data_IF_528928159076
#
_entry.id   IF_528928159076
#
_cell.length_a   1.000
_cell.length_b   1.000
_cell.length_c   1.000
_cell.angle_alpha   90.00
_cell.angle_beta   90.00
_cell.angle_gamma   90.00
#
_symmetry.space_group_name_H-M   'P 1'
#
loop_
_entity.id
_entity.type
_entity.pdbx_description
1 polymer ?
#
# COMPACT_ATOMS: atom_id res chain seq x y z
N UNK A 1 -21.25 -4.76 -15.18
CA UNK A 1 -20.19 -3.92 -15.50
C UNK A 1 -18.98 -4.63 -15.54
N UNK A 2 -17.82 -4.74 -16.09
CA UNK A 2 -16.63 -5.82 -15.91
C UNK A 2 -16.28 -4.86 -14.78
N UNK A 3 -15.40 -5.97 -13.95
CA UNK A 3 -14.61 -5.31 -12.39
C UNK A 3 -13.23 -4.81 -12.81
N UNK A 4 -13.34 -3.26 -12.43
CA UNK A 4 -11.67 -2.91 -12.95
C UNK A 4 -11.19 -2.55 -11.79
N UNK A 5 -9.74 -3.13 -11.61
CA UNK A 5 -8.68 -2.98 -10.39
C UNK A 5 -7.65 -1.87 -10.87
N UNK A 6 -7.20 -1.27 -9.87
CA UNK A 6 -6.11 -0.22 -10.10
C UNK A 6 -4.88 -0.36 -9.76
N UNK A 7 -3.90 -0.32 -10.37
CA UNK A 7 -2.21 -0.52 -9.80
C UNK A 7 -1.37 0.49 -10.20
N UNK A 8 -0.64 0.81 -8.74
CA UNK A 8 0.44 2.45 -8.98
C UNK A 8 1.12 2.15 -8.00
N UNK A 9 2.59 2.64 -8.31
CA UNK A 9 3.72 2.13 -7.24
C UNK A 9 4.63 3.27 -6.99
N UNK A 10 5.57 3.82 -6.17
CA UNK A 10 6.71 4.46 -5.81
C UNK A 10 6.03 5.79 -5.45
N UNK A 11 5.24 6.14 -4.64
CA UNK A 11 4.56 7.30 -3.77
C UNK A 11 5.81 7.80 -3.29
N UNK A 12 6.48 7.29 -2.10
CA UNK A 12 7.29 7.63 -1.78
C UNK A 12 7.07 8.80 -0.71
N UNK A 13 6.29 8.71 -0.41
CA UNK A 13 5.25 9.80 0.62
C UNK A 13 5.08 10.60 0.17
N UNK A 14 4.93 10.73 -1.28
CA UNK A 14 4.36 12.17 -2.33
C UNK A 14 3.35 12.08 -2.50
N UNK A 15 2.56 13.18 -1.44
CA UNK A 15 1.21 13.21 -1.57
C UNK A 15 0.61 13.95 -2.85
N UNK A 16 1.17 14.56 -3.60
CA UNK A 16 0.50 14.99 -4.65
C UNK A 16 0.66 13.71 -5.75
N UNK A 17 0.99 13.01 -5.87
CA UNK A 17 1.36 11.38 -6.59
C UNK A 17 0.12 11.04 -5.96
N UNK A 18 0.15 10.63 -4.93
CA UNK A 18 -0.82 9.38 -4.19
C UNK A 18 -2.13 10.25 -4.55
N UNK A 19 -2.86 11.19 -4.17
CA UNK A 19 -3.69 11.87 -4.30
C UNK A 19 -4.61 11.73 -5.64
N UNK A 20 -3.63 12.01 -6.46
CA UNK A 20 -3.95 12.47 -7.69
C UNK A 20 -4.19 10.80 -8.45
N UNK A 21 -3.36 10.14 -8.04
CA UNK A 21 -3.39 8.58 -8.83
C UNK A 21 -5.17 7.89 -8.38
N UNK A 22 -5.29 8.21 -6.83
CA UNK A 22 -6.41 7.92 -6.37
C UNK A 22 -8.00 8.60 -6.67
N UNK A 23 -7.90 9.55 -6.98
CA UNK A 23 -8.76 10.26 -7.60
C UNK A 23 -9.36 9.97 -8.97
N UNK A 24 -8.11 9.85 -9.62
CA UNK A 24 -8.35 9.35 -11.08
C UNK A 24 -8.62 8.18 -10.98
N UNK A 25 -8.53 6.86 -10.20
CA UNK A 25 -9.33 5.66 -9.71
C UNK A 25 -10.90 6.10 -9.87
N UNK A 26 -10.92 6.75 -8.71
CA UNK A 26 -11.95 6.87 -8.49
C UNK A 26 -13.30 7.43 -9.32
N UNK A 27 -12.72 8.67 -9.89
CA UNK A 27 -13.47 9.06 -11.22
C UNK A 27 -13.55 8.33 -12.41
N UNK A 28 -12.45 6.76 -12.53
CA UNK A 28 -12.98 5.90 -13.22
C UNK A 28 -13.58 4.53 -13.15
N UNK A 29 -14.21 4.98 -11.94
CA UNK A 29 -15.45 3.82 -11.11
C UNK A 29 -14.52 3.08 -10.90
N UNK A 30 -13.19 2.87 -10.46
CA UNK A 30 -12.25 1.93 -9.87
C UNK A 30 -12.49 2.07 -8.35
N UNK A 31 -12.50 0.85 -7.85
CA UNK A 31 -13.21 0.72 -6.47
C UNK A 31 -12.30 0.00 -5.58
N UNK A 32 -11.03 -0.61 -5.87
CA UNK A 32 -10.32 -1.65 -5.33
C UNK A 32 -8.89 -1.35 -6.27
N UNK A 33 -7.68 -0.69 -5.51
CA UNK A 33 -6.50 -0.38 -6.30
C UNK A 33 -5.51 -0.94 -4.81
N UNK A 34 -4.33 -1.45 -6.01
CA UNK A 34 -3.05 -2.24 -5.03
C UNK A 34 -1.70 -1.35 -5.66
N UNK A 35 -1.71 -0.72 -4.33
CA UNK A 35 -0.38 0.16 -4.37
C UNK A 35 0.83 -0.87 -4.66
N UNK A 36 1.94 -1.08 -5.19
CA UNK A 36 2.62 -1.75 -5.27
C UNK A 36 3.95 -1.63 -4.98
N UNK A 37 4.95 -0.91 -3.85
CA UNK A 37 5.88 -0.84 -3.68
C UNK A 37 6.23 0.38 -3.09
N UNK A 38 7.14 0.98 -2.26
CA UNK A 38 7.83 2.16 -2.17
C UNK A 38 6.55 3.02 -1.64
N UNK A 39 5.28 2.52 -0.98
CA UNK A 39 4.30 3.65 -0.41
C UNK A 39 4.93 4.66 0.22
N UNK A 40 5.47 4.53 1.58
CA UNK A 40 6.14 5.84 2.22
C UNK A 40 5.61 5.90 3.65
N UNK A 41 5.42 4.92 3.93
CA UNK A 41 5.03 4.26 5.49
C UNK A 41 6.42 4.48 6.29
N UNK A 42 6.41 6.10 6.40
CA UNK A 42 7.58 6.54 6.96
C UNK A 42 7.42 7.04 8.50
N UNK A 43 8.42 6.72 9.22
CA UNK A 43 7.99 7.21 10.88
C UNK A 43 8.06 8.55 10.91
N UNK A 44 7.58 9.27 12.48
CA UNK A 44 7.24 10.68 12.86
C UNK A 44 6.08 11.35 11.98
N UNK A 45 5.54 12.61 12.29
CA UNK A 45 4.85 13.31 11.99
C UNK A 45 4.51 13.65 10.51
N UNK A 46 5.70 13.49 9.32
CA UNK A 46 4.91 13.61 7.97
C UNK A 46 5.00 12.01 7.58
N UNK A 47 5.10 10.82 7.79
CA UNK A 47 4.65 10.02 6.92
C UNK A 47 2.92 9.80 8.11
N UNK A 48 2.72 10.10 8.94
CA UNK A 48 1.57 10.43 9.44
C UNK A 48 0.77 10.92 9.18
N UNK A 49 1.28 12.20 8.49
CA UNK A 49 0.71 13.59 7.53
C UNK A 49 0.27 12.83 6.31
N UNK A 50 1.35 12.18 5.82
CA UNK A 50 0.71 11.12 4.34
C UNK A 50 -0.16 10.05 4.92
N UNK A 51 -0.23 9.13 5.53
CA UNK A 51 -0.96 8.13 6.27
C UNK A 51 -2.57 8.59 6.07
N UNK A 52 -2.51 9.74 6.62
CA UNK A 52 -3.71 10.68 7.32
C UNK A 52 -4.46 11.05 5.37
N UNK A 53 -4.00 11.66 4.75
CA UNK A 53 -4.38 12.37 4.01
C UNK A 53 -4.19 11.34 2.38
N UNK A 54 -3.61 10.28 2.35
CA UNK A 54 -4.19 9.13 1.48
C UNK A 54 -5.60 8.54 2.14
N UNK A 55 -5.63 8.47 3.09
CA UNK A 55 -6.94 7.45 4.16
C UNK A 55 -8.10 8.62 3.50
N UNK A 56 -7.95 9.76 3.85
CA UNK A 56 -9.27 11.11 3.20
C UNK A 56 -9.10 10.91 2.12
N UNK A 57 -8.43 10.74 0.95
CA UNK A 57 -8.48 10.81 -0.50
C UNK A 57 -9.13 9.16 -1.40
N UNK A 58 -8.98 8.03 0.07
CA UNK A 58 -9.40 6.76 -0.61
C UNK A 58 -11.14 7.11 0.21
N UNK A 59 -11.32 7.71 1.51
CA UNK A 59 -12.56 8.33 1.42
C UNK A 59 -13.50 8.93 0.09
N UNK A 60 -12.89 9.84 0.41
CA UNK A 60 -13.23 10.92 -1.09
C UNK A 60 -13.66 10.42 -2.45
N UNK A 61 -13.04 9.05 -2.81
CA UNK A 61 -13.06 8.79 -4.14
C UNK A 61 -13.51 7.43 -3.76
N UNK A 62 -14.20 6.88 -2.58
CA UNK A 62 -14.25 5.33 -2.83
C UNK A 62 -13.68 4.18 -2.30
N UNK A 63 -12.37 4.52 -2.70
CA UNK A 63 -11.32 3.54 -2.91
C UNK A 63 -10.98 3.10 -1.90
N UNK A 64 -10.59 1.00 -1.94
CA UNK A 64 -9.78 0.47 -1.38
C UNK A 64 -8.73 0.48 -1.35
N UNK A 65 -7.89 0.70 -0.66
CA UNK A 65 -6.07 0.53 -0.98
C UNK A 65 -5.68 -0.19 -0.48
N UNK A 66 -5.19 -1.68 -1.22
CA UNK A 66 -4.36 -2.33 -0.75
C UNK A 66 -2.90 -1.95 -1.29
N UNK A 67 -2.16 -2.74 0.02
CA UNK A 67 -0.43 -1.75 -0.12
C UNK A 67 0.55 -3.02 -0.43
N UNK A 68 1.29 -3.52 -0.95
CA UNK A 68 2.44 -4.17 -1.02
C UNK A 68 3.78 -3.15 -0.60
N UNK A 69 3.87 -3.25 0.41
CA UNK A 69 5.50 -3.04 1.31
C UNK A 69 6.79 -3.00 0.37
N UNK A 70 7.04 -1.86 -0.23
CA UNK A 70 8.25 -1.97 -0.56
C UNK A 70 9.75 -1.95 0.46
N UNK A 71 11.14 -1.45 -0.06
CA UNK A 71 12.34 -1.67 0.83
C UNK A 71 12.81 -0.33 1.55
N UNK A 72 11.44 0.45 1.39
CA UNK A 72 11.85 2.36 2.07
C UNK A 72 10.59 2.08 3.30
N UNK A 73 10.01 0.84 4.16
CA UNK A 73 9.11 1.41 4.83
C UNK A 73 9.36 1.29 6.37
N UNK A 74 8.55 1.77 7.19
CA UNK A 74 8.92 1.27 8.89
C UNK A 74 8.37 -0.15 9.07
N UNK A 75 9.20 -1.11 8.33
CA UNK A 75 8.83 -1.93 9.57
C UNK A 75 8.73 -2.60 10.82
N UNK A 76 9.17 -1.30 12.03
CA UNK A 76 8.98 -1.35 13.03
C UNK A 76 7.51 -1.34 13.36
N UNK A 77 6.69 -0.75 12.51
CA UNK A 77 5.13 0.10 12.48
C UNK A 77 4.61 -1.11 11.57
N UNK A 78 4.88 -1.76 10.86
CA UNK A 78 4.41 -2.48 10.30
C UNK A 78 3.98 -3.97 10.77
N UNK A 79 5.14 -4.39 11.74
CA UNK A 79 5.05 -5.26 13.14
C UNK A 79 4.10 -5.24 14.27
N UNK A 80 3.47 -3.84 14.46
CA UNK A 80 2.50 -3.44 15.20
C UNK A 80 1.06 -3.38 14.68
N UNK A 81 0.81 -3.88 13.05
CA UNK A 81 -0.52 -3.76 12.68
C UNK A 81 -1.40 -5.04 12.87
N UNK A 82 -2.23 -5.40 13.01
CA UNK A 82 -3.32 -6.36 13.14
C UNK A 82 -3.38 -7.08 12.19
N UNK A 83 -3.92 -8.08 12.00
CA UNK A 83 -4.00 -9.20 10.96
C UNK A 83 -5.76 -9.35 10.44
N UNK A 84 -6.26 -9.42 9.42
CA UNK A 84 -7.37 -10.04 9.21
C UNK A 84 -7.82 -11.14 8.67
N UNK A 85 -8.95 -11.77 9.25
CA UNK A 85 -9.46 -13.58 8.05
C UNK A 85 -8.86 -13.49 6.92
N UNK A 86 -8.46 -12.67 6.07
CA UNK A 86 -7.65 -13.38 4.67
C UNK A 86 -6.25 -12.83 4.75
N UNK A 87 -5.41 -12.57 5.91
CA UNK A 87 -4.03 -12.18 6.27
C UNK A 87 -3.24 -10.46 5.73
N UNK A 88 -4.61 -10.22 5.73
CA UNK A 88 -4.21 -8.63 5.22
C UNK A 88 -3.83 -7.93 7.05
N UNK A 89 -2.75 -6.87 6.69
CA UNK A 89 -2.65 -6.25 8.12
C UNK A 89 -3.35 -4.90 7.71
N UNK A 90 -3.51 -4.37 8.72
CA UNK A 90 -4.15 -3.04 9.05
C UNK A 90 -4.46 -2.32 10.42
N UNK A 91 -4.89 -1.30 9.90
CA UNK A 91 -4.74 -0.44 11.23
C UNK A 91 -6.05 0.32 11.48
N UNK A 92 -6.56 0.15 12.03
CA UNK A 92 -8.03 0.52 12.86
C UNK A 92 -8.35 1.79 12.75
N UNK A 93 -7.65 2.71 12.81
CA UNK A 93 -8.14 3.96 12.43
C UNK A 93 -8.25 4.38 10.67
N UNK A 94 -7.36 3.36 9.70
CA UNK A 94 -7.79 3.52 8.43
C UNK A 94 -8.04 2.24 7.86
N UNK A 95 -9.29 2.29 7.95
CA UNK A 95 -10.64 0.88 7.52
C UNK A 95 -10.10 0.93 5.51
N UNK A 96 -9.82 1.74 5.34
CA UNK A 96 -9.66 1.84 3.61
C UNK A 96 -8.24 1.09 2.94
N UNK A 97 -7.49 0.89 4.28
CA UNK A 97 -6.13 0.56 3.89
C UNK A 97 -5.78 -0.93 4.23
N UNK A 98 -5.04 -1.70 3.36
CA UNK A 98 -4.67 -3.16 3.64
C UNK A 98 -3.34 -3.04 3.38
N UNK A 99 -2.31 -3.51 4.22
CA UNK A 99 -0.71 -3.97 3.96
C UNK A 99 -0.66 -5.55 3.49
N UNK A 100 0.00 -6.00 2.77
CA UNK A 100 0.46 -7.53 2.33
C UNK A 100 1.53 -7.45 3.61
N UNK A 101 1.66 -8.55 3.98
CA UNK A 101 2.50 -9.18 4.58
C UNK A 101 3.80 -9.16 3.39
N UNK A 102 5.03 -9.72 3.97
CA UNK A 102 6.14 -9.90 3.12
C UNK A 102 5.59 -10.62 1.65
N UNK A 103 5.06 -11.87 1.95
CA UNK A 103 4.98 -12.95 0.52
C UNK A 103 3.18 -12.99 1.20
N UNK A 104 2.78 -12.40 0.31
CA UNK A 104 0.77 -12.45 0.48
C UNK A 104 0.55 -13.09 -0.64
N UNK A 105 -0.65 -13.45 -0.82
CA UNK A 105 -1.40 -13.71 -2.00
C UNK A 105 -2.85 -13.91 -1.66
N UNK A 106 -3.74 -13.56 -2.64
CA UNK A 106 -5.34 -13.31 -3.08
C UNK A 106 -5.74 -14.35 -3.73
N UNK A 107 -6.88 -13.54 -3.79
CA UNK A 107 -8.21 -13.95 -4.98
C UNK A 107 -8.95 -12.12 -5.16
N UNK A 108 -9.04 -12.18 -6.47
CA UNK A 108 -10.40 -10.72 -6.21
C UNK A 108 -10.93 -11.31 -6.49
N UNK A 109 -12.41 -10.67 -6.55
CA UNK A 109 -13.34 -11.01 -6.59
C UNK A 109 -13.99 -11.68 -8.47
N UNK A 110 -13.17 -11.09 -9.22
CA UNK A 110 -13.04 -11.78 -10.58
C UNK A 110 -12.21 -13.18 -10.36
N UNK A 111 -12.14 -14.07 -9.29
CA UNK A 111 -10.91 -14.98 -9.29
C UNK A 111 -9.89 -15.28 -9.60
N UNK A 112 -9.36 -14.00 -10.02
CA UNK A 112 -7.93 -14.15 -10.46
C UNK A 112 -6.94 -13.88 -8.95
N UNK A 113 -6.09 -15.05 -9.42
CA UNK A 113 -4.86 -15.34 -8.36
C UNK A 113 -3.98 -14.04 -8.44
N UNK A 114 -3.39 -13.49 -7.37
CA UNK A 114 -2.06 -12.32 -6.88
C UNK A 114 -1.50 -13.32 -6.15
N UNK A 115 -0.16 -12.85 -6.59
CA UNK A 115 0.98 -13.35 -5.15
C UNK A 115 1.37 -11.43 -5.25
N UNK A 116 1.54 -11.31 -3.86
CA UNK A 116 3.05 -10.21 -3.47
C UNK A 116 4.39 -10.68 -2.96
N UNK A 117 5.00 -9.64 -3.18
CA UNK A 117 6.59 -10.00 -2.80
C UNK A 117 7.39 -8.74 -2.53
N UNK A 118 6.93 -8.84 -1.13
CA UNK A 118 7.10 -7.17 -0.68
C UNK A 118 8.99 -7.06 0.18
N UNK A 119 9.27 -6.01 -0.57
CA UNK A 119 10.71 -5.23 0.46
C UNK A 119 12.03 -6.06 -0.31
N UNK A 120 12.05 -6.11 -1.71
CA UNK A 120 13.26 -6.34 -2.77
C UNK A 120 14.29 -5.90 -2.43
N UNK A 121 15.64 -6.42 -2.17
CA UNK A 121 16.97 -5.75 -1.59
C UNK A 121 17.44 -4.73 -2.35
N UNK A 122 17.21 -3.42 -1.99
CA UNK A 122 17.79 -2.42 -2.94
C UNK A 122 19.40 -2.50 -3.40
N UNK A 123 19.78 -2.59 -4.49
CA UNK A 123 21.28 -2.76 -5.07
C UNK A 123 22.01 -1.52 -4.78
N UNK A 124 21.72 -0.73 -4.67
CA UNK A 124 22.67 0.67 -4.62
C UNK A 124 23.01 0.44 -2.36
N UNK A 125 22.34 -0.38 -2.05
CA UNK A 125 23.27 -0.51 -0.42
C UNK A 125 24.33 -1.48 -0.62
N UNK A 126 25.40 -0.95 -0.77
CA UNK A 126 26.72 -1.18 -1.05
C UNK A 126 26.91 -2.82 0.27
N UNK A 127 27.41 -3.79 0.30
CA UNK A 127 27.01 -4.31 0.96
C UNK A 127 28.27 -4.15 2.25
N UNK A 128 28.16 -3.50 2.75
CA UNK A 128 29.27 -3.64 4.53
C UNK A 128 30.27 -5.08 4.66
N UNK A 129 30.88 -5.15 4.31
CA UNK A 129 31.80 -6.17 4.22
C UNK A 129 32.11 -6.57 5.59
N UNK A 130 31.86 -7.59 5.89
CA UNK A 130 32.15 -8.47 7.35
C UNK A 130 33.45 -8.86 7.28
N UNK A 131 33.82 -7.96 8.37
CA UNK A 131 35.15 -8.14 9.22
C UNK A 131 35.11 -9.66 9.64
#
# INVERSE_FOLDING_TARGET
MEERIGFAGDWHGNVACATSRLQEFGAAGVSTVYQVGDFGLWPGSGGKSFLRTVYATCEQSDVQLFIVLGNHEDYGRVKLMRTDDAGWLYLKDYPRLRFATRGHTWVDAAGTRFAALGGAGSIDRRPVARA
#
